data_IF_927500926199
#
_entry.id   IF_927500926199
#
_cell.length_a   1.000
_cell.length_b   1.000
_cell.length_c   1.000
_cell.angle_alpha   90.00
_cell.angle_beta   90.00
_cell.angle_gamma   90.00
#
_symmetry.space_group_name_H-M   'P 1'
#
loop_
_entity.id
_entity.type
_entity.pdbx_description
1 polymer ?
#
# COMPACT_ATOMS: atom_id res chain seq x y z
N UNK A 1 -13.10 16.75 2.18
CA UNK A 1 -11.87 15.92 1.98
C UNK A 1 -12.71 14.49 1.80
N UNK A 2 -12.82 14.01 0.32
CA UNK A 2 -13.47 13.23 -0.06
C UNK A 2 -12.66 11.75 0.57
N UNK A 3 -13.30 10.93 1.08
CA UNK A 3 -12.49 9.43 1.74
C UNK A 3 -12.18 8.97 0.76
N UNK A 4 -10.93 8.76 0.15
CA UNK A 4 -10.14 7.88 -0.83
C UNK A 4 -10.50 6.69 -0.86
N UNK A 5 -11.16 6.03 -1.32
CA UNK A 5 -11.72 4.91 -0.90
C UNK A 5 -11.04 3.87 -0.96
N UNK A 6 -11.12 2.81 0.00
CA UNK A 6 -10.64 1.48 0.61
C UNK A 6 -10.26 0.98 -0.72
N UNK A 7 -9.35 0.59 -0.66
CA UNK A 7 -8.10 -0.84 -1.82
C UNK A 7 -9.59 -2.10 -1.89
N UNK A 8 -10.20 -2.43 -3.24
CA UNK A 8 -10.55 -3.35 -3.23
C UNK A 8 -9.50 -4.64 -2.77
N UNK A 9 -10.49 -6.03 -2.67
CA UNK A 9 -9.90 -7.19 -2.03
C UNK A 9 -8.92 -7.29 -3.25
N UNK A 10 -9.43 -7.16 -4.50
CA UNK A 10 -8.04 -7.89 -5.61
C UNK A 10 -7.24 -6.99 -5.86
N UNK A 11 -7.27 -5.42 -5.47
CA UNK A 11 -6.31 -4.52 -5.29
C UNK A 11 -4.93 -4.66 -4.17
N UNK A 12 -5.86 -5.38 -3.13
CA UNK A 12 -5.12 -5.49 -1.97
C UNK A 12 -4.05 -6.99 -1.94
N UNK A 13 -4.63 -8.02 -2.99
CA UNK A 13 -3.96 -8.93 -3.31
C UNK A 13 -2.64 -8.86 -4.35
N UNK A 14 -3.48 -8.23 -5.42
CA UNK A 14 -2.36 -7.55 -6.32
C UNK A 14 -1.02 -6.66 -5.70
N UNK A 15 -1.23 -5.78 -4.92
CA UNK A 15 -0.33 -5.35 -4.03
C UNK A 15 0.65 -6.60 -3.12
N UNK A 16 0.07 -7.21 -2.22
CA UNK A 16 1.05 -8.54 -1.76
C UNK A 16 1.72 -8.76 -2.55
N UNK A 17 1.37 -9.78 -3.95
CA UNK A 17 1.85 -10.21 -5.10
C UNK A 17 3.05 -9.21 -5.15
N UNK A 18 2.79 -8.16 -5.54
CA UNK A 18 3.62 -6.77 -6.05
C UNK A 18 5.31 -6.70 -5.08
N UNK A 19 4.59 -6.84 -3.78
CA UNK A 19 5.49 -6.56 -2.74
C UNK A 19 6.11 -8.06 -2.61
N UNK A 20 5.70 -8.80 -2.87
CA UNK A 20 6.76 -10.28 -2.48
C UNK A 20 7.59 -10.25 -3.93
N UNK A 21 7.53 -9.83 -5.03
CA UNK A 21 8.02 -9.63 -6.52
C UNK A 21 9.01 -8.48 -5.92
N UNK A 22 8.85 -7.60 -5.10
CA UNK A 22 10.60 -6.71 -4.59
C UNK A 22 10.22 -5.49 -4.83
N UNK A 23 8.93 -5.38 -5.32
CA UNK A 23 8.90 -3.86 -5.55
C UNK A 23 8.24 -3.21 -4.16
N UNK A 24 9.27 -1.76 -4.14
CA UNK A 24 9.07 -1.11 -3.23
C UNK A 24 7.94 0.11 -2.56
N UNK A 25 7.32 0.07 -1.52
CA UNK A 25 6.31 0.79 -1.17
C UNK A 25 6.35 1.99 -1.97
N UNK A 26 6.78 2.51 -2.12
CA UNK A 26 7.06 3.86 -3.36
C UNK A 26 6.25 3.77 -4.75
N UNK A 27 7.29 2.54 -5.19
CA UNK A 27 6.42 2.14 -6.40
C UNK A 27 4.98 1.84 -6.38
N UNK A 28 4.78 0.52 -5.18
CA UNK A 28 3.20 0.47 -5.03
C UNK A 28 2.26 1.51 -4.33
N UNK A 29 2.60 2.68 -4.27
CA UNK A 29 2.44 3.92 -3.88
C UNK A 29 1.41 4.70 -5.40
N UNK A 30 2.72 4.81 -6.21
CA UNK A 30 2.51 5.64 -7.39
C UNK A 30 1.79 4.02 -8.12
N UNK A 31 1.67 2.92 -8.31
CA UNK A 31 0.76 2.34 -8.97
C UNK A 31 -0.62 2.61 -8.54
N UNK A 32 -0.82 2.11 -7.21
CA UNK A 32 -2.44 2.20 -6.50
C UNK A 32 -2.85 3.39 -6.78
N UNK A 33 -2.08 4.43 -6.84
CA UNK A 33 -2.47 5.89 -6.23
C UNK A 33 -3.05 6.21 -4.69
N UNK A 34 -2.19 5.68 -3.86
CA UNK A 34 -2.65 5.59 -2.58
C UNK A 34 -1.13 6.17 -2.23
N UNK A 35 -1.36 7.09 -0.53
CA UNK A 35 -0.09 7.03 0.37
C UNK A 35 0.41 6.36 0.59
N UNK A 36 1.89 6.00 0.80
CA UNK A 36 2.56 5.18 1.51
C UNK A 36 2.39 4.47 2.81
N UNK A 37 1.67 5.49 3.49
CA UNK A 37 0.68 5.13 5.13
C UNK A 37 -0.89 4.14 4.77
N UNK A 38 -0.89 4.00 3.65
CA UNK A 38 -1.92 3.55 3.21
C UNK A 38 -1.86 1.91 2.96
N UNK A 39 -0.65 1.92 2.30
CA UNK A 39 -0.35 0.83 1.58
C UNK A 39 0.67 -0.14 2.63
N UNK A 40 1.28 1.04 3.94
CA UNK A 40 1.59 -0.04 4.85
C UNK A 40 0.03 -0.49 5.99
N UNK A 41 -0.21 0.24 5.96
CA UNK A 41 -1.78 -0.25 7.06
C UNK A 41 -2.03 -1.47 6.22
N UNK A 42 -2.39 -1.11 4.82
CA UNK A 42 -2.63 -2.47 4.46
C UNK A 42 -1.95 -3.93 4.39
N UNK A 43 -0.61 -3.84 4.28
CA UNK A 43 0.26 -4.97 4.60
C UNK A 43 0.26 -5.31 6.04
N UNK A 44 -0.32 -4.21 7.02
CA UNK A 44 -0.21 -4.55 8.31
C UNK A 44 1.47 -4.61 8.92
N UNK A 45 1.87 -3.60 8.05
CA UNK A 45 3.94 -3.31 8.33
C UNK A 45 3.35 -2.52 9.40
N UNK A 46 3.63 -2.92 10.80
CA UNK A 46 3.83 -2.01 11.56
C UNK A 46 5.15 -1.31 11.86
N UNK A 47 5.49 -1.18 10.57
CA UNK A 47 6.94 0.21 10.86
C UNK A 47 6.71 1.17 10.67
N UNK A 48 6.17 1.95 11.79
CA UNK A 48 5.80 3.03 12.30
C UNK A 48 6.97 3.64 13.14
N UNK A 49 8.23 3.43 11.93
CA UNK A 49 9.73 4.26 12.57
C UNK A 49 9.32 6.25 12.34
N UNK A 50 8.90 6.86 13.54
CA UNK A 50 8.95 7.98 13.36
C UNK A 50 10.51 8.18 13.48
N UNK A 51 10.62 9.13 12.10
CA UNK A 51 11.86 10.25 12.32
C UNK A 51 11.45 11.52 12.15
#
# INVERSE_FOLDING_TARGET
>A
LGRKEALNQEQKESLRQLHESGQTLRQLAQTFNVSKTTIIRYLQLSECKSK
#
